data_IF_228612448542
#
_entry.id   IF_228612448542
#
_cell.length_a   1.000
_cell.length_b   1.000
_cell.length_c   1.000
_cell.angle_alpha   90.00
_cell.angle_beta   90.00
_cell.angle_gamma   90.00
#
_symmetry.space_group_name_H-M   'P 1'
#
loop_
_entity.id
_entity.type
_entity.pdbx_description
1 polymer ?
#
# COMPACT_ATOMS: atom_id res chain seq x y z
N UNK A 1 -11.20 12.89 -9.53
CA UNK A 1 -9.49 12.71 -9.62
C UNK A 1 -9.61 11.84 -8.05
N UNK A 2 -9.19 10.64 -8.72
CA UNK A 2 -9.49 10.19 -6.82
C UNK A 2 -7.90 9.86 -6.61
N UNK A 3 -7.66 10.41 -5.14
CA UNK A 3 -6.21 10.27 -4.94
C UNK A 3 -5.82 9.17 -4.14
N UNK A 4 -4.44 8.47 -3.36
CA UNK A 4 -3.94 7.64 -3.30
C UNK A 4 -4.30 7.45 -1.76
N UNK A 5 -4.92 8.44 -1.51
CA UNK A 5 -5.39 8.67 0.30
C UNK A 5 -6.86 8.12 0.18
N UNK A 6 -7.71 8.44 -0.54
CA UNK A 6 -8.75 8.25 -1.18
C UNK A 6 -9.05 6.52 -1.14
N UNK A 7 -8.37 5.86 -2.07
CA UNK A 7 -8.28 4.64 -2.21
C UNK A 7 -7.73 3.78 -1.02
N UNK A 8 -6.60 4.22 0.03
CA UNK A 8 -6.50 4.09 1.35
C UNK A 8 -7.66 4.05 2.20
N UNK A 9 -8.49 4.58 2.12
CA UNK A 9 -9.63 5.15 2.89
C UNK A 9 -10.38 3.95 2.54
N UNK A 10 -10.64 3.73 1.17
CA UNK A 10 -11.78 2.74 0.72
C UNK A 10 -11.11 1.13 1.39
N UNK A 11 -9.90 1.26 0.85
CA UNK A 11 -9.63 -0.60 1.62
C UNK A 11 -9.68 -0.43 3.37
N UNK A 12 -9.43 0.56 3.69
CA UNK A 12 -9.24 0.10 5.15
C UNK A 12 -10.61 0.62 5.52
N UNK A 13 -11.41 1.20 5.05
CA UNK A 13 -12.97 1.12 5.72
C UNK A 13 -13.61 -0.06 5.56
N UNK A 14 -13.17 -0.68 3.92
CA UNK A 14 -13.65 -2.07 3.70
C UNK A 14 -13.19 -3.20 4.96
N UNK A 15 -12.29 -3.90 5.06
CA UNK A 15 -11.07 -4.48 5.70
C UNK A 15 -11.53 -4.74 7.45
N UNK A 16 -11.68 -2.78 7.58
CA UNK A 16 -11.78 -2.55 9.16
C UNK A 16 -12.98 -1.53 9.25
N UNK A 17 -13.75 -1.71 10.32
CA UNK A 17 -14.84 -1.40 10.79
C UNK A 17 -14.77 0.74 10.91
N UNK A 18 -13.70 1.36 10.21
CA UNK A 18 -13.24 2.52 10.60
C UNK A 18 -13.96 3.41 10.02
N UNK A 19 -14.09 4.97 10.93
CA UNK A 19 -14.84 5.89 10.15
C UNK A 19 -14.07 6.77 9.04
N UNK A 20 -14.75 6.79 8.01
CA UNK A 20 -13.14 7.54 6.87
C UNK A 20 -12.93 8.84 7.44
N UNK A 21 -13.99 10.00 8.67
CA UNK A 21 -13.72 11.06 8.63
C UNK A 21 -12.61 11.36 10.02
N UNK A 22 -12.30 9.88 10.69
CA UNK A 22 -10.83 9.63 11.07
C UNK A 22 -9.54 9.51 10.76
N UNK A 23 -10.47 8.88 9.03
CA UNK A 23 -8.46 8.58 8.20
C UNK A 23 -8.17 9.39 7.60
N UNK A 24 -7.63 10.37 8.47
CA UNK A 24 -7.24 11.79 8.10
C UNK A 24 -5.42 11.43 7.76
N UNK A 25 -4.79 12.04 7.18
CA UNK A 25 -3.15 12.35 7.37
C UNK A 25 -2.80 12.51 8.51
N UNK A 26 -3.34 13.05 9.79
CA UNK A 26 -3.13 13.26 10.72
C UNK A 26 -2.94 12.38 11.75
N UNK A 27 -3.89 11.22 11.51
CA UNK A 27 -4.50 10.11 11.91
C UNK A 27 -3.22 9.11 12.06
N UNK A 28 -2.96 8.70 13.11
CA UNK A 28 -2.03 7.55 13.54
C UNK A 28 -2.59 6.41 13.54
N UNK A 29 -2.04 5.13 12.90
CA UNK A 29 -2.21 4.00 12.45
C UNK A 29 -2.77 3.26 13.74
N UNK A 30 -2.03 3.22 14.66
CA UNK A 30 -2.19 2.68 16.03
C UNK A 30 -3.22 3.71 16.95
N UNK A 31 -3.78 4.86 16.45
CA UNK A 31 -4.98 4.95 17.15
C UNK A 31 -6.47 4.64 16.28
N UNK A 32 -5.79 4.41 15.24
CA UNK A 32 -7.24 3.80 14.09
C UNK A 32 -7.04 2.20 14.59
N UNK A 33 -6.52 1.78 15.61
CA UNK A 33 -5.96 0.22 15.84
C UNK A 33 -5.99 -0.70 14.59
N UNK A 34 -4.84 -0.31 13.83
CA UNK A 34 -4.10 -0.81 12.83
C UNK A 34 -2.79 -1.16 13.21
N UNK A 35 -2.20 -2.16 13.89
CA UNK A 35 -1.50 -2.70 14.44
C UNK A 35 0.01 -3.11 13.44
N UNK A 36 0.42 -3.78 13.59
CA UNK A 36 1.50 -4.37 12.74
C UNK A 36 1.60 -5.66 12.11
N UNK A 37 0.57 -5.92 12.39
CA UNK A 37 -0.34 -7.05 11.21
C UNK A 37 -1.11 -6.40 10.12
N UNK A 38 -1.94 -5.81 10.88
CA UNK A 38 -3.20 -4.99 10.07
C UNK A 38 -2.08 -4.10 9.11
N UNK A 39 -0.93 -3.35 9.37
CA UNK A 39 0.21 -2.64 8.53
C UNK A 39 0.33 -3.47 7.29
N UNK A 40 0.68 -4.67 7.55
CA UNK A 40 1.01 -5.70 6.55
C UNK A 40 0.38 -6.04 5.89
N UNK A 41 -0.87 -6.38 6.51
CA UNK A 41 -1.79 -6.44 5.48
C UNK A 41 -2.61 -5.31 4.56
N UNK A 42 -2.89 -4.57 4.88
CA UNK A 42 -2.76 -3.15 4.03
C UNK A 42 -1.90 -3.05 2.93
N UNK A 43 -0.35 -2.96 3.31
CA UNK A 43 0.59 -3.23 2.66
C UNK A 43 0.13 -3.88 0.94
N UNK A 44 0.02 -5.32 1.43
CA UNK A 44 -0.37 -6.20 0.58
C UNK A 44 -1.51 -6.19 -0.56
N UNK A 45 -2.41 -5.53 -0.38
CA UNK A 45 -3.79 -5.14 -0.52
C UNK A 45 -3.49 -4.41 -1.35
N UNK A 46 -2.37 -3.00 -0.62
CA UNK A 46 -1.73 -1.92 -1.94
C UNK A 46 -0.95 -2.17 -2.96
N UNK A 47 -0.19 -3.09 -2.70
CA UNK A 47 0.72 -3.16 -3.63
C UNK A 47 -0.39 -4.01 -4.59
N UNK A 48 -0.76 -4.83 -4.50
CA UNK A 48 -2.17 -5.28 -5.38
C UNK A 48 -3.02 -4.71 -6.34
N UNK A 49 -3.39 -3.53 -5.66
CA UNK A 49 -4.61 -2.99 -6.05
C UNK A 49 -3.95 -1.84 -6.79
N UNK A 50 -2.83 -0.84 -6.72
CA UNK A 50 -2.01 -0.21 -7.46
C UNK A 50 -1.15 -0.67 -8.03
N UNK A 51 -0.72 -1.80 -8.30
CA UNK A 51 0.00 -2.45 -9.31
C UNK A 51 1.70 -2.29 -8.84
N UNK A 52 1.58 -1.90 -8.17
CA UNK A 52 2.98 -1.20 -7.40
C UNK A 52 4.08 -2.46 -6.97
N UNK A 53 5.07 -1.95 -6.52
CA UNK A 53 6.45 -3.27 -5.56
C UNK A 53 6.74 -2.58 -4.49
N UNK A 54 6.37 -2.55 -3.30
CA UNK A 54 7.10 -1.87 -2.48
C UNK A 54 7.81 -3.14 -1.28
N UNK A 55 9.17 -2.53 -1.05
CA UNK A 55 10.23 -3.18 -0.93
C UNK A 55 9.89 -3.66 0.39
N UNK A 56 10.37 -4.63 0.73
CA UNK A 56 9.67 -5.94 1.93
C UNK A 56 10.19 -5.23 3.28
N UNK A 57 11.26 -3.68 3.17
CA UNK A 57 11.33 -3.01 4.44
C UNK A 57 10.61 -2.60 5.13
N UNK A 58 10.69 -2.75 6.30
CA UNK A 58 9.54 -2.57 7.58
C UNK A 58 10.15 -0.67 7.59
N UNK A 59 9.31 -0.26 6.70
CA UNK A 59 9.13 1.37 6.99
C UNK A 59 8.24 1.76 7.99
N UNK A 60 8.85 2.48 9.23
CA UNK A 60 7.87 3.12 10.25
C UNK A 60 6.90 3.85 10.08
N UNK A 61 5.84 3.29 9.44
CA UNK A 61 4.71 4.34 9.25
C UNK A 61 3.41 4.56 10.34
N UNK A 62 3.81 5.99 10.69
CA UNK A 62 3.54 6.47 11.92
C UNK A 62 2.02 6.74 12.08
N UNK A 63 1.74 7.66 10.59
CA UNK A 63 0.28 8.16 10.37
C UNK A 63 -0.21 7.70 8.78
N UNK A 64 -1.13 8.05 8.37
CA UNK A 64 -1.81 7.56 7.74
C UNK A 64 -1.34 8.43 6.03
N UNK A 65 -0.58 9.72 6.78
CA UNK A 65 -0.14 10.70 5.69
C UNK A 65 1.23 9.99 5.50
N UNK A 66 1.99 9.22 6.31
CA UNK A 66 3.25 8.71 5.90
C UNK A 66 3.20 7.37 4.99
N UNK A 67 1.86 6.68 4.90
CA UNK A 67 1.60 5.84 4.38
C UNK A 67 1.15 6.49 2.84
N UNK A 68 0.48 7.52 3.05
CA UNK A 68 -0.22 7.59 1.76
C UNK A 68 1.29 8.61 0.78
N UNK A 69 2.20 8.95 1.05
CA UNK A 69 3.47 9.76 0.90
C UNK A 69 4.20 8.54 0.62
N UNK A 70 4.54 7.67 0.96
CA UNK A 70 5.26 6.60 0.76
C UNK A 70 5.11 5.69 -0.62
N UNK A 71 3.62 5.09 -0.72
CA UNK A 71 2.49 5.05 -1.79
C UNK A 71 3.25 5.81 -3.22
N UNK A 72 3.11 7.37 -2.74
CA UNK A 72 2.68 8.07 -4.14
C UNK A 72 3.92 8.05 -4.09
N UNK A 73 5.06 8.34 -3.89
CA UNK A 73 7.00 8.02 -3.60
C UNK A 73 6.74 7.12 -4.67
N UNK A 74 6.81 5.93 -4.65
CA UNK A 74 7.12 4.25 -5.29
C UNK A 74 6.08 4.59 -6.28
N UNK A 75 5.07 5.09 -6.79
CA UNK A 75 3.92 4.95 -7.74
C UNK A 75 4.92 6.12 -8.28
N UNK A 76 5.45 7.24 -8.21
CA UNK A 76 5.87 8.30 -8.98
C UNK A 76 6.79 7.33 -9.45
N UNK A 77 7.73 6.98 -8.30
CA UNK A 77 9.06 6.44 -8.65
C UNK A 77 9.06 5.15 -10.28
N UNK A 78 7.80 4.18 -10.25
CA UNK A 78 7.48 3.32 -10.83
C UNK A 78 6.83 3.62 -12.11
N UNK A 79 5.99 5.10 -11.95
CA UNK A 79 5.36 5.75 -13.50
C UNK A 79 6.45 6.16 -14.46
N UNK A 80 7.52 6.23 -14.03
CA UNK A 80 8.91 6.47 -14.73
C UNK A 80 9.76 5.65 -14.39
N UNK A 81 9.33 4.17 -14.86
CA UNK A 81 10.01 3.50 -14.60
C UNK A 81 9.28 2.10 -15.55
N UNK A 82 9.48 1.53 -16.42
CA UNK A 82 9.14 0.49 -16.91
C UNK A 82 9.57 -0.61 -16.02
N UNK A 83 8.92 -1.06 -15.47
CA UNK A 83 9.33 -2.70 -14.64
C UNK A 83 10.28 -3.65 -15.37
N UNK A 84 11.13 -3.37 -14.86
CA UNK A 84 12.22 -5.09 -15.70
C UNK A 84 11.70 -5.79 -14.58
N UNK A 85 11.39 -7.13 -14.81
CA UNK A 85 10.73 -7.85 -14.29
C UNK A 85 9.73 -8.29 -13.46
N UNK A 86 8.91 -8.22 -14.13
CA UNK A 86 7.93 -9.57 -14.28
C UNK A 86 8.78 -11.03 -14.88
N UNK A 87 9.63 -11.51 -14.42
CA UNK A 87 10.11 -12.55 -15.17
C UNK A 87 8.88 -13.36 -15.27
N UNK A 88 8.54 -14.23 -16.89
CA UNK A 88 7.70 -14.85 -16.82
C UNK A 88 8.09 -16.50 -16.54
N UNK A 89 7.62 -16.68 -15.31
CA UNK A 89 6.83 -18.09 -14.81
C UNK A 89 7.23 -19.59 -16.17
N UNK A 90 9.07 -19.92 -15.01
CA UNK A 90 9.53 -20.84 -16.25
C UNK A 90 8.96 -21.50 -17.04
N UNK A 91 9.39 -21.95 -18.57
CA UNK A 91 9.41 -23.08 -19.15
C UNK A 91 9.80 -24.35 -18.93
N UNK A 92 8.82 -24.90 -17.97
CA UNK A 92 9.42 -26.36 -17.73
C UNK A 92 9.52 -27.46 -19.32
N UNK A 93 10.62 -27.56 -19.59
CA UNK A 93 11.08 -28.09 -20.28
C UNK A 93 12.27 -28.74 -19.86
N UNK A 94 12.70 -29.81 -19.82
CA UNK A 94 12.43 -31.26 -20.33
C UNK A 94 12.90 -32.36 -19.08
N UNK A 95 13.37 -34.00 -19.42
CA UNK A 95 13.29 -34.29 -20.73
C UNK A 95 12.46 -35.36 -21.47
#
# INVERSE_FOLDING_TARGET
MQTTLSRLQQILTKDYPLAPEALTRAARLEDLGIDSLATAELLFTVEDTFHLALPNEVVPLATLGDVVDYIDRIAAAQAGQTPPGVAPERPVLAP
#
